data_IF_003996861928
#
_entry.id   IF_003996861928
#
_cell.length_a   1.000
_cell.length_b   1.000
_cell.length_c   1.000
_cell.angle_alpha   90.00
_cell.angle_beta   90.00
_cell.angle_gamma   90.00
#
_symmetry.space_group_name_H-M   'P 1'
#
loop_
_entity.id
_entity.type
_entity.pdbx_description
1 polymer ?
#
# COMPACT_ATOMS: atom_id res chain seq x y z
N UNK A 1 -10.95 12.42 6.74
CA UNK A 1 -11.12 11.53 6.40
C UNK A 1 -11.05 11.76 4.75
N UNK A 2 -12.39 12.26 4.14
CA UNK A 2 -12.54 12.32 2.99
C UNK A 2 -12.44 13.73 2.23
N UNK A 3 -11.98 14.81 2.85
CA UNK A 3 -11.13 15.51 2.29
C UNK A 3 -9.43 15.39 2.18
N UNK A 4 -8.85 14.27 2.67
CA UNK A 4 -7.51 13.85 2.47
C UNK A 4 -7.88 12.67 1.71
N UNK A 5 -8.86 12.36 0.99
CA UNK A 5 -9.45 11.15 -0.03
C UNK A 5 -9.26 11.81 -1.58
N UNK A 6 -10.21 13.20 -1.55
CA UNK A 6 -9.55 14.30 -2.00
C UNK A 6 -8.32 14.08 -2.75
N UNK A 7 -7.85 15.01 -1.95
CA UNK A 7 -6.12 15.70 -1.72
C UNK A 7 -5.57 14.54 -2.70
N UNK A 8 -5.44 13.17 -2.15
CA UNK A 8 -4.59 12.33 -2.64
C UNK A 8 -5.22 12.07 -4.12
N UNK A 9 -6.41 11.54 -4.61
CA UNK A 9 -7.10 11.61 -5.70
C UNK A 9 -6.37 12.86 -6.59
N UNK A 10 -6.95 13.98 -6.70
CA UNK A 10 -6.60 14.85 -7.34
C UNK A 10 -4.94 14.72 -7.50
N UNK A 11 -4.01 14.44 -7.08
CA UNK A 11 -2.45 14.07 -6.62
C UNK A 11 -2.20 12.94 -7.80
N UNK A 12 -2.54 12.09 -7.23
CA UNK A 12 -1.95 10.77 -7.94
C UNK A 12 -3.09 10.53 -9.35
N UNK A 13 -4.75 11.03 -9.24
CA UNK A 13 -5.21 10.71 -10.86
C UNK A 13 -4.64 10.56 -12.01
N UNK A 14 -4.14 11.65 -12.18
CA UNK A 14 -3.07 12.02 -13.36
C UNK A 14 -2.27 11.01 -13.95
N UNK A 15 -1.71 10.57 -12.98
CA UNK A 15 -0.30 9.48 -13.32
C UNK A 15 -1.28 7.79 -13.60
N UNK A 16 -2.76 7.93 -14.03
CA UNK A 16 -3.34 6.77 -13.85
C UNK A 16 -2.49 4.94 -13.02
N UNK A 17 -2.44 5.49 -11.87
CA UNK A 17 -2.37 4.34 -10.73
C UNK A 17 -2.64 3.29 -11.27
N UNK A 18 -2.66 2.24 -11.07
CA UNK A 18 -3.24 0.92 -11.43
C UNK A 18 -3.77 0.29 -9.83
N UNK A 19 -3.09 1.33 -8.83
CA UNK A 19 -4.08 0.63 -7.48
C UNK A 19 -3.82 2.05 -6.43
N UNK A 20 -5.21 2.40 -6.02
CA UNK A 20 -4.67 3.28 -4.54
C UNK A 20 -4.72 2.32 -3.64
N UNK A 21 -4.01 2.90 -2.11
CA UNK A 21 -3.53 1.98 -1.33
C UNK A 21 -3.82 3.21 0.17
N UNK A 22 -4.72 2.65 0.95
CA UNK A 22 -4.62 3.77 2.29
C UNK A 22 -3.88 3.11 3.16
N UNK A 23 -2.76 3.74 3.49
CA UNK A 23 -2.08 3.11 4.97
C UNK A 23 -2.16 3.85 5.83
N UNK A 24 -2.32 3.05 6.66
CA UNK A 24 -3.33 2.94 7.94
C UNK A 24 -2.47 2.14 8.88
N UNK A 25 -1.97 3.01 9.64
CA UNK A 25 -0.27 2.58 10.75
C UNK A 25 -0.97 3.22 12.14
N UNK A 26 -1.76 4.53 12.17
CA UNK A 26 -1.92 5.48 13.40
C UNK A 26 -3.06 5.77 13.60
N UNK A 27 -3.27 5.72 14.88
CA UNK A 27 -4.59 5.74 15.76
C UNK A 27 -4.92 7.49 15.48
N UNK A 28 -5.96 7.85 14.54
CA UNK A 28 -6.00 9.53 14.11
C UNK A 28 -7.48 9.59 14.41
N UNK A 29 -8.30 9.05 14.84
CA UNK A 29 -10.21 9.21 15.22
C UNK A 29 -10.28 8.32 16.17
N UNK A 30 -11.18 8.26 16.81
CA UNK A 30 -12.12 7.59 17.88
C UNK A 30 -12.53 6.45 17.03
N UNK A 31 -13.44 6.07 16.39
CA UNK A 31 -13.46 5.23 15.54
C UNK A 31 -12.87 5.17 13.88
N UNK A 32 -11.77 4.12 13.97
CA UNK A 32 -10.95 4.45 13.01
C UNK A 32 -11.58 3.67 11.39
N UNK A 33 -12.21 2.42 12.43
CA UNK A 33 -13.43 1.65 11.07
C UNK A 33 -14.09 2.55 10.17
N UNK A 34 -14.75 3.39 10.76
CA UNK A 34 -15.84 4.64 10.39
C UNK A 34 -14.82 5.03 9.23
N UNK A 35 -13.67 5.81 9.98
CA UNK A 35 -12.56 6.66 9.37
C UNK A 35 -12.28 6.00 7.70
N UNK A 36 -11.56 5.12 8.42
CA UNK A 36 -11.13 4.14 7.15
C UNK A 36 -11.83 4.11 5.76
N UNK A 37 -13.42 3.77 6.30
CA UNK A 37 -14.71 3.21 5.26
C UNK A 37 -14.54 4.53 4.75
N UNK A 38 -14.68 5.81 5.06
CA UNK A 38 -14.98 7.50 4.75
C UNK A 38 -13.84 7.12 3.23
N UNK A 39 -12.70 7.08 3.38
CA UNK A 39 -11.99 7.66 3.22
C UNK A 39 -11.84 6.61 1.64
N UNK A 40 -12.09 4.97 1.71
CA UNK A 40 -12.08 4.14 0.94
C UNK A 40 -13.40 4.58 -0.07
N UNK A 41 -14.31 5.23 0.55
CA UNK A 41 -16.18 5.37 0.14
C UNK A 41 -15.86 6.56 -0.53
N UNK A 42 -15.20 7.27 -0.44
CA UNK A 42 -14.44 9.11 -0.90
C UNK A 42 -13.97 8.87 -2.41
N UNK A 43 -12.87 7.77 -2.19
CA UNK A 43 -11.75 7.37 -3.28
C UNK A 43 -12.86 6.97 -4.72
N UNK A 44 -13.99 6.13 -3.95
CA UNK A 44 -14.48 4.92 -4.88
C UNK A 44 -15.53 6.11 -5.80
N UNK A 45 -16.28 6.97 -4.80
CA UNK A 45 -16.94 8.13 -5.60
C UNK A 45 -16.26 9.08 -6.71
N UNK A 46 -14.85 9.14 -6.28
CA UNK A 46 -13.77 10.13 -7.30
C UNK A 46 -13.54 9.41 -8.61
N UNK A 47 -13.99 7.87 -8.83
CA UNK A 47 -13.47 7.29 -9.57
C UNK A 47 -12.09 6.08 -9.72
N UNK A 48 -12.04 6.32 -8.30
CA UNK A 48 -10.92 4.69 -8.08
C UNK A 48 -11.84 3.25 -8.37
N UNK A 49 -11.14 2.50 -8.92
CA UNK A 49 -11.32 1.26 -8.73
C UNK A 49 -11.21 0.34 -8.06
N UNK A 50 -9.54 0.40 -7.86
CA UNK A 50 -8.87 -0.54 -7.39
C UNK A 50 -7.97 0.16 -6.20
N UNK A 51 -9.13 -0.58 -5.25
CA UNK A 51 -8.65 0.12 -3.78
C UNK A 51 -7.82 -0.69 -2.68
N UNK A 52 -6.71 -1.04 -2.34
CA UNK A 52 -6.75 -1.40 -1.65
C UNK A 52 -6.44 -1.03 0.05
N UNK A 53 -5.92 -1.83 0.75
CA UNK A 53 -5.50 -1.48 2.59
C UNK A 53 -4.25 -2.30 3.01
N UNK A 54 -3.41 -1.02 2.93
CA UNK A 54 -1.98 -1.72 4.31
C UNK A 54 -2.29 -1.01 5.30
N UNK A 55 -1.93 -2.39 6.09
CA UNK A 55 -2.78 -2.35 7.62
C UNK A 55 -1.76 -3.44 8.43
N UNK A 56 -1.51 -3.22 9.71
CA UNK A 56 -0.80 -4.02 10.46
C UNK A 56 -2.06 -5.26 10.80
N UNK A 57 -1.40 -6.12 10.99
CA UNK A 57 -2.59 -7.19 11.90
C UNK A 57 -2.89 -6.98 13.64
N UNK A 58 -2.29 -6.39 13.94
CA UNK A 58 -2.33 -5.45 15.78
C UNK A 58 -3.60 -4.49 15.31
N UNK A 59 -3.15 -3.55 14.35
CA UNK A 59 -3.95 -2.80 14.53
C UNK A 59 -5.52 -3.15 13.99
N UNK A 60 -5.50 -3.19 12.83
CA UNK A 60 -6.60 -4.33 11.82
C UNK A 60 -7.75 -4.52 13.03
N UNK A 61 -7.10 -5.30 14.02
CA UNK A 61 -8.04 -6.16 15.32
C UNK A 61 -8.11 -5.23 16.21
N UNK A 62 -7.30 -4.70 16.61
CA UNK A 62 -7.50 -3.08 18.17
C UNK A 62 -8.05 -2.71 17.25
N UNK A 63 -8.43 -2.23 16.20
CA UNK A 63 -9.72 -1.32 15.56
C UNK A 63 -10.55 -1.55 14.92
N UNK A 64 -10.65 -3.02 15.35
CA UNK A 64 -11.79 -3.78 14.04
C UNK A 64 -12.20 -3.09 12.98
N UNK A 65 -11.08 -2.97 12.04
CA UNK A 65 -11.47 -2.10 10.69
C UNK A 65 -11.37 -3.64 9.80
N UNK A 66 -12.72 -2.71 8.86
CA UNK A 66 -13.40 -4.00 7.86
C UNK A 66 -12.37 -4.10 7.15
N UNK A 67 -11.98 -5.18 6.21
CA UNK A 67 -11.29 -5.14 5.11
C UNK A 67 -12.14 -5.77 3.79
N UNK A 68 -13.45 -5.66 4.25
CA UNK A 68 -14.41 -6.60 3.35
C UNK A 68 -14.49 -5.63 1.94
N UNK A 69 -14.91 -4.27 2.24
CA UNK A 69 -14.46 -3.23 0.92
C UNK A 69 -13.40 -3.43 -0.35
N UNK A 70 -12.28 -3.51 0.18
CA UNK A 70 -11.13 -3.34 -0.41
C UNK A 70 -10.95 -4.73 -1.37
N UNK A 71 -10.47 -3.92 -2.53
CA UNK A 71 -10.02 -4.93 -3.73
C UNK A 71 -8.66 -6.06 -3.38
N UNK A 72 -8.04 -5.17 -2.72
CA UNK A 72 -6.57 -5.96 -1.60
C UNK A 72 -5.99 -5.59 -0.46
N UNK A 73 -5.10 -6.16 0.14
CA UNK A 73 -4.73 -6.30 1.49
C UNK A 73 -3.49 -6.51 1.60
N UNK A 74 -2.72 -5.22 2.22
CA UNK A 74 -1.22 -5.39 1.87
C UNK A 74 -1.08 -5.01 3.52
N UNK A 75 -0.16 -6.38 3.63
CA UNK A 75 0.35 -6.29 5.28
C UNK A 75 1.82 -6.45 5.48
N UNK A 76 2.25 -5.62 6.52
CA UNK A 76 3.77 -5.54 6.86
C UNK A 76 3.92 -6.75 8.08
N UNK A 77 4.83 -7.18 7.84
CA UNK A 77 5.40 -7.98 9.05
C UNK A 77 7.09 -8.46 9.37
N UNK A 78 7.59 -7.30 9.72
CA UNK A 78 8.99 -7.57 9.25
C UNK A 78 10.20 -8.39 10.18
N UNK A 79 9.99 -9.65 11.16
CA UNK A 79 10.55 -10.41 11.80
C UNK A 79 11.58 -9.14 12.56
N UNK A 80 12.99 -9.57 12.11
CA UNK A 80 13.98 -9.08 12.48
C UNK A 80 14.65 -8.10 11.60
N UNK A 81 13.97 -7.96 10.50
CA UNK A 81 13.78 -5.94 10.04
C UNK A 81 15.44 -6.40 9.47
N UNK A 82 16.40 -6.99 8.92
CA UNK A 82 17.73 -7.42 8.50
C UNK A 82 17.75 -7.19 6.83
N UNK A 83 16.52 -6.76 6.28
CA UNK A 83 16.70 -6.67 4.39
C UNK A 83 15.91 -7.73 3.82
N UNK A 84 15.89 -9.36 5.09
CA UNK A 84 15.52 -10.47 4.49
C UNK A 84 13.97 -11.11 5.04
N UNK A 85 13.35 -12.11 3.94
CA UNK A 85 12.64 -12.42 4.46
C UNK A 85 12.35 -13.05 4.99
N UNK A 86 12.03 -13.34 6.86
CA UNK A 86 12.06 -14.42 8.02
C UNK A 86 11.05 -14.51 8.89
N UNK A 87 9.75 -13.70 8.47
CA UNK A 87 8.81 -13.74 8.84
C UNK A 87 7.44 -13.51 8.20
N UNK A 88 6.35 -14.60 8.55
CA UNK A 88 5.30 -13.92 8.05
C UNK A 88 3.80 -13.61 8.53
N UNK A 89 2.97 -12.72 8.19
CA UNK A 89 1.93 -12.00 8.99
C UNK A 89 1.36 -12.90 9.50
N UNK A 90 0.76 -13.10 10.83
CA UNK A 90 0.26 -13.99 11.77
C UNK A 90 -1.39 -13.72 11.63
N UNK A 91 -2.19 -14.13 10.76
CA UNK A 91 -3.47 -13.74 10.30
C UNK A 91 -3.79 -15.17 9.54
N UNK A 92 -5.39 -15.16 9.53
CA UNK A 92 -5.71 -15.99 8.58
C UNK A 92 -6.38 -15.09 7.64
N UNK A 93 -6.06 -13.89 7.68
CA UNK A 93 -6.65 -12.90 6.72
C UNK A 93 -5.98 -13.19 5.41
N UNK A 94 -6.94 -13.20 4.03
CA UNK A 94 -5.99 -13.52 2.93
C UNK A 94 -5.70 -12.30 1.86
N UNK A 95 -4.59 -11.60 2.65
CA UNK A 95 -3.78 -11.25 2.00
C UNK A 95 -2.90 -11.34 0.38
N UNK A 96 -2.23 -10.37 0.14
CA UNK A 96 -2.21 -9.97 -1.10
C UNK A 96 -0.23 -9.60 -1.48
N UNK A 97 -0.01 -8.56 -0.92
CA UNK A 97 1.28 -8.00 -0.88
C UNK A 97 1.60 -8.29 1.24
N UNK A 98 3.45 -8.29 0.65
CA UNK A 98 3.09 -8.60 2.58
C UNK A 98 4.68 -7.83 2.40
N UNK A 99 4.41 -6.31 2.98
CA UNK A 99 6.13 -5.33 3.47
C UNK A 99 6.68 -6.39 4.38
N UNK A 100 7.69 -7.41 3.66
CA UNK A 100 8.53 -7.97 5.05
C UNK A 100 9.79 -7.15 5.47
N UNK A 101 10.26 -6.09 5.21
CA UNK A 101 11.14 -5.42 5.45
C UNK A 101 11.27 -4.03 5.18
N UNK A 102 11.32 -3.16 6.21
CA UNK A 102 11.88 -1.40 5.95
C UNK A 102 13.67 -1.26 5.54
N UNK A 103 14.23 -2.30 5.68
CA UNK A 103 15.76 -2.48 5.88
C UNK A 103 16.08 -2.90 4.70
N UNK A 104 16.10 -3.35 3.86
CA UNK A 104 15.86 -3.72 2.45
C UNK A 104 17.21 -2.92 1.45
N UNK A 105 17.88 -3.28 1.16
CA UNK A 105 19.00 -2.73 -0.35
C UNK A 105 18.74 -3.22 -1.18
N UNK A 106 18.70 -2.29 -2.44
CA UNK A 106 18.37 -2.47 -4.20
C UNK A 106 20.32 -1.72 -4.86
N UNK A 107 20.72 -2.17 -5.33
CA UNK A 107 21.61 -1.69 -6.29
C UNK A 107 21.61 -0.80 -6.68
N UNK A 108 22.11 0.72 -7.02
CA UNK A 108 21.68 1.47 -7.84
C UNK A 108 20.82 2.71 -6.20
N UNK A 109 20.42 1.95 -5.48
CA UNK A 109 19.51 3.35 -4.77
C UNK A 109 20.54 3.05 -3.35
N UNK A 110 20.94 4.56 -2.79
CA UNK A 110 21.66 4.52 -1.62
C UNK A 110 21.27 4.28 -0.12
N UNK A 111 19.89 4.38 -0.10
CA UNK A 111 19.06 4.31 1.08
C UNK A 111 18.36 2.92 1.13
N UNK A 112 18.09 2.63 2.48
CA UNK A 112 17.44 1.42 2.88
C UNK A 112 15.65 1.86 2.12
N UNK A 113 15.35 0.50 1.58
CA UNK A 113 13.87 0.65 1.17
C UNK A 113 13.20 -0.63 1.90
N UNK A 114 11.96 -0.47 1.66
CA UNK A 114 10.89 -0.88 2.05
C UNK A 114 10.85 -2.08 0.89
N UNK A 115 10.84 -3.54 1.91
CA UNK A 115 10.75 -4.65 0.78
C UNK A 115 9.36 -5.76 0.53
N UNK A 116 8.95 -5.81 -0.40
CA UNK A 116 7.55 -6.40 -0.97
C UNK A 116 7.51 -7.40 -1.46
N UNK A 117 6.45 -8.56 -1.08
CA UNK A 117 6.42 -9.63 -1.90
C UNK A 117 4.81 -10.25 -2.13
N UNK A 118 4.54 -10.63 -3.54
CA UNK A 118 3.19 -10.89 -3.66
C UNK A 118 2.99 -12.21 -2.23
N UNK A 119 2.06 -12.22 -1.71
CA UNK A 119 1.91 -13.83 -0.60
C UNK A 119 1.98 -14.91 -0.77
N UNK A 120 3.26 -15.03 -0.01
CA UNK A 120 3.14 -16.66 -0.74
C UNK A 120 2.43 -17.86 -0.75
N UNK A 121 1.42 -17.29 0.04
CA UNK A 121 -0.03 -18.42 0.34
C UNK A 121 -0.75 -18.54 -1.02
N UNK A 122 0.03 -17.59 -1.83
CA UNK A 122 -1.38 -17.38 -3.13
C UNK A 122 -0.40 -17.84 -4.70
N UNK A 123 -1.36 -18.24 -5.47
CA UNK A 123 -1.29 -18.84 -7.08
C UNK A 123 -0.22 -17.03 -7.22
N UNK A 124 0.87 -17.22 -7.38
CA UNK A 124 1.61 -15.99 -7.82
C UNK A 124 1.24 -14.78 -9.13
N UNK A 125 1.51 -15.77 -10.05
CA UNK A 125 1.40 -15.45 -11.64
C UNK A 125 0.16 -15.18 -12.01
N UNK A 126 -0.98 -15.28 -11.64
CA UNK A 126 -2.64 -15.02 -11.57
C UNK A 126 -2.37 -13.18 -11.22
N UNK A 127 -1.97 -13.33 -9.88
CA UNK A 127 -1.99 -11.56 -9.05
C UNK A 127 -0.90 -10.79 -9.86
N UNK A 128 0.26 -11.06 -9.93
CA UNK A 128 0.96 -10.36 -10.76
C UNK A 128 0.45 -9.28 -11.49
N UNK A 129 -0.17 -10.11 -12.94
CA UNK A 129 -1.18 -9.38 -13.66
C UNK A 129 -2.09 -8.15 -13.07
N UNK A 130 -2.84 -7.66 -11.89
CA UNK A 130 -3.65 -7.24 -11.20
C UNK A 130 -2.51 -5.82 -10.85
N UNK A 131 -1.33 -5.93 -10.88
CA UNK A 131 -0.60 -5.10 -10.23
C UNK A 131 0.09 -4.28 -11.09
N UNK A 132 0.52 -5.01 -12.33
CA UNK A 132 1.60 -4.63 -13.51
C UNK A 132 0.60 -4.44 -14.72
N UNK A 133 0.78 -3.27 -15.46
CA UNK A 133 0.17 -2.89 -16.83
C UNK A 133 1.33 -3.78 -17.44
N UNK A 134 1.49 -4.54 -18.13
CA UNK A 134 2.35 -5.35 -18.99
C UNK A 134 2.20 -4.47 -20.61
N UNK A 135 2.99 -3.54 -20.40
CA UNK A 135 2.82 -2.96 -22.14
C UNK A 135 4.47 -2.79 -22.01
N UNK A 136 5.40 -3.71 -22.93
CA UNK A 136 6.78 -3.98 -23.51
C UNK A 136 7.48 -4.53 -22.08
N UNK A 137 8.09 -5.25 -22.70
CA UNK A 137 9.02 -6.43 -21.63
C UNK A 137 9.79 -6.05 -20.49
N UNK A 138 9.87 -5.05 -20.16
CA UNK A 138 10.97 -4.17 -19.24
C UNK A 138 10.04 -3.76 -18.07
N UNK A 139 9.59 -4.79 -17.17
CA UNK A 139 8.74 -4.91 -16.46
C UNK A 139 9.78 -4.88 -14.37
N UNK A 140 10.13 -4.01 -14.09
CA UNK A 140 10.47 -4.23 -12.50
C UNK A 140 9.70 -3.94 -11.68
N UNK A 141 9.10 -4.76 -10.84
CA UNK A 141 8.44 -4.41 -9.53
C UNK A 141 9.16 -3.67 -8.50
N UNK A 142 9.30 -2.71 -8.75
CA UNK A 142 10.13 -1.92 -7.21
C UNK A 142 8.84 -1.18 -6.82
N UNK A 143 8.63 -1.71 -5.88
CA UNK A 143 7.66 -1.13 -4.15
C UNK A 143 8.52 -0.53 -3.67
N UNK A 144 8.48 1.33 -4.10
CA UNK A 144 9.97 2.00 -2.88
C UNK A 144 8.70 2.81 -2.42
N UNK A 145 8.98 3.09 -1.10
CA UNK A 145 7.97 4.17 -0.26
C UNK A 145 8.96 5.44 -0.27
N UNK A 146 9.42 5.75 -1.24
CA UNK A 146 10.36 7.41 -1.29
C UNK A 146 9.97 7.82 -2.59
N UNK A 147 9.22 8.87 -2.24
CA UNK A 147 9.29 10.18 -3.35
C UNK A 147 9.14 11.81 -2.27
N UNK A 148 10.27 11.70 -2.10
CA UNK A 148 10.50 12.87 -1.11
C UNK A 148 10.66 14.19 -2.05
N UNK A 149 9.27 14.41 -2.95
CA UNK A 149 8.91 15.58 -3.55
C UNK A 149 7.82 15.94 -3.72
N UNK A 150 6.56 15.67 -2.52
CA UNK A 150 5.12 16.61 -2.65
C UNK A 150 4.71 17.29 -1.27
N UNK A 151 5.39 17.58 -0.12
CA UNK A 151 4.66 18.00 0.89
C UNK A 151 5.95 18.94 1.63
N UNK A 152 5.69 20.36 1.06
CA UNK A 152 6.09 21.53 2.20
C UNK A 152 4.99 21.70 2.57
N UNK A 153 4.32 21.29 2.67
CA UNK A 153 3.39 22.14 3.61
C UNK A 153 2.44 20.56 4.90
N UNK A 154 2.36 21.06 5.95
CA UNK A 154 2.30 20.88 7.59
C UNK A 154 1.10 19.84 7.85
N UNK A 155 0.93 18.83 6.91
CA UNK A 155 0.05 18.06 7.54
C UNK A 155 0.84 16.38 7.34
N UNK A 156 0.70 15.89 8.19
CA UNK A 156 1.45 14.54 8.29
C UNK A 156 -0.02 13.42 7.55
N UNK A 157 0.51 12.17 7.34
CA UNK A 157 -0.33 11.67 6.28
C UNK A 157 -0.50 11.23 5.22
N UNK A 158 -0.46 10.39 4.28
CA UNK A 158 -0.44 9.92 3.08
C UNK A 158 0.77 9.78 2.38
N UNK A 159 1.38 8.62 2.62
CA UNK A 159 2.58 8.04 1.29
C UNK A 159 1.84 7.58 0.27
N UNK A 160 2.47 8.59 -1.13
CA UNK A 160 1.65 8.14 -2.35
C UNK A 160 2.53 6.81 -2.98
N UNK A 161 1.96 5.66 -3.11
CA UNK A 161 2.58 4.34 -4.01
C UNK A 161 2.29 5.14 -5.19
N UNK A 162 3.34 5.44 -6.12
CA UNK A 162 3.03 5.94 -7.35
C UNK A 162 3.97 5.08 -8.17
N UNK A 163 3.05 4.10 -9.55
CA UNK A 163 3.77 2.87 -10.57
C UNK A 163 4.48 4.09 -11.38
N UNK A 164 5.93 4.53 -11.70
CA UNK A 164 6.21 5.13 -12.51
C UNK A 164 6.44 4.29 -13.64
N UNK A 165 5.45 4.29 -14.78
CA UNK A 165 6.17 3.57 -15.80
C UNK A 165 7.24 4.46 -16.40
N UNK A 166 8.59 4.04 -16.16
CA UNK A 166 9.35 4.88 -17.13
C UNK A 166 9.47 4.62 -18.65
N UNK A 167 9.24 4.94 -19.45
CA UNK A 167 10.37 4.97 -20.89
C UNK A 167 11.48 5.06 -20.82
#
# INVERSE_FOLDING_TARGET
MQKAAESFYKAASKYKPTYYWLDVEEKTMEDMNAGVEAFRAKLASLGAKNIGIYVGTYFLEEHSISTKKFTAIWIPTYGYNDGYYNAAPKTDLKYDLHQYTSQGSISGFAHDVDLNQLSPLKNQTKRLKNYLVIENNDSVMVFSKNFTEFFSSSTPFITTFLFLNMI
#
